data_IF_050645652202
#
_entry.id   IF_050645652202
#
_cell.length_a   1.000
_cell.length_b   1.000
_cell.length_c   1.000
_cell.angle_alpha   90.00
_cell.angle_beta   90.00
_cell.angle_gamma   90.00
#
_symmetry.space_group_name_H-M   'P 1'
#
loop_
_entity.id
_entity.type
_entity.pdbx_description
1 polymer ?
#
# COMPACT_ATOMS: atom_id res chain seq x y z
N UNK A 1 -6.12 -9.05 3.70
CA UNK A 1 -5.91 -8.49 2.41
C UNK A 1 -7.36 -7.99 1.39
N UNK A 2 -7.10 -6.66 0.51
CA UNK A 2 -8.08 -5.92 0.05
C UNK A 2 -7.92 -5.91 -1.52
N UNK A 3 -8.54 -6.28 -2.22
CA UNK A 3 -8.42 -6.19 -3.48
C UNK A 3 -9.20 -5.11 -4.27
N UNK A 4 -8.86 -3.65 -4.36
CA UNK A 4 -9.97 -2.74 -4.53
C UNK A 4 -9.19 -1.73 -5.63
N UNK A 5 -9.75 -1.79 -6.82
CA UNK A 5 -9.88 -0.74 -8.18
C UNK A 5 -10.21 0.25 -8.04
N UNK A 6 -9.83 1.52 -8.38
CA UNK A 6 -11.17 3.25 -8.31
C UNK A 6 -10.92 3.40 -9.84
N UNK A 7 -11.58 4.31 -9.47
CA UNK A 7 -11.64 5.45 -10.49
C UNK A 7 -11.55 7.06 -9.82
N UNK A 8 -10.61 7.53 -10.36
CA UNK A 8 -10.17 8.64 -9.42
C UNK A 8 -11.11 9.78 -10.50
N UNK A 9 -11.04 10.91 -10.22
CA UNK A 9 -11.35 12.36 -10.67
C UNK A 9 -10.41 13.42 -9.60
N UNK A 10 -9.77 14.21 -10.24
CA UNK A 10 -8.99 15.56 -9.54
C UNK A 10 -9.84 16.80 -9.93
N UNK A 11 -10.40 17.19 -9.41
CA UNK A 11 -11.00 18.43 -9.57
C UNK A 11 -9.93 19.53 -8.61
N UNK A 12 -10.05 20.78 -9.40
CA UNK A 12 -9.49 22.00 -9.07
C UNK A 12 -10.09 22.22 -7.59
N UNK A 13 -9.12 22.47 -6.80
CA UNK A 13 -10.03 22.61 -4.74
C UNK A 13 -10.66 23.27 -4.30
N UNK A 14 -11.89 23.79 -5.66
CA UNK A 14 -12.77 24.52 -5.15
C UNK A 14 -13.94 23.55 -4.42
N UNK A 15 -14.94 23.59 -3.71
CA UNK A 15 -15.96 23.13 -2.99
C UNK A 15 -17.02 23.18 -4.37
N UNK A 16 -17.28 23.46 -4.84
CA UNK A 16 -17.99 23.35 -6.05
C UNK A 16 -17.46 22.32 -7.15
N UNK A 17 -16.43 22.33 -7.31
CA UNK A 17 -15.94 21.11 -8.57
C UNK A 17 -15.69 19.81 -7.82
N UNK A 18 -15.93 20.15 -6.11
CA UNK A 18 -15.94 18.96 -5.58
C UNK A 18 -17.00 17.97 -5.47
N UNK A 19 -18.07 19.01 -5.50
CA UNK A 19 -19.54 18.40 -5.99
C UNK A 19 -19.68 17.87 -7.11
N UNK A 20 -19.75 19.01 -8.19
CA UNK A 20 -19.57 18.45 -9.36
C UNK A 20 -18.69 17.11 -9.80
N UNK A 21 -17.34 16.79 -9.26
CA UNK A 21 -16.78 15.67 -9.20
C UNK A 21 -17.48 14.20 -8.79
N UNK A 22 -18.13 14.25 -7.61
CA UNK A 22 -18.68 13.72 -6.53
C UNK A 22 -19.93 13.12 -7.51
N UNK A 23 -21.05 13.95 -7.81
CA UNK A 23 -22.01 13.76 -8.90
C UNK A 23 -21.57 13.20 -10.45
N UNK A 24 -20.25 13.03 -10.73
CA UNK A 24 -20.65 12.77 -12.19
C UNK A 24 -19.65 11.41 -12.03
N UNK A 25 -19.03 10.99 -10.39
CA UNK A 25 -19.11 9.51 -10.55
C UNK A 25 -19.87 8.77 -9.82
N UNK A 26 -20.97 9.32 -9.18
CA UNK A 26 -21.93 8.62 -8.61
C UNK A 26 -22.84 8.21 -9.71
N UNK A 27 -23.12 9.58 -10.86
CA UNK A 27 -23.76 8.92 -12.39
C UNK A 27 -22.73 7.67 -12.81
N UNK A 28 -21.44 7.68 -12.73
CA UNK A 28 -21.01 6.26 -13.12
C UNK A 28 -20.71 5.41 -12.86
N UNK A 29 -20.89 5.34 -11.01
CA UNK A 29 -21.38 4.44 -10.33
C UNK A 29 -22.67 3.39 -10.22
N UNK A 30 -23.66 4.49 -10.66
CA UNK A 30 -24.75 4.21 -10.82
C UNK A 30 -25.07 3.23 -12.24
N UNK A 31 -24.31 3.75 -13.18
CA UNK A 31 -23.95 3.11 -14.50
C UNK A 31 -23.46 1.80 -14.25
N UNK A 32 -22.74 1.62 -13.72
CA UNK A 32 -22.13 -0.03 -13.22
C UNK A 32 -23.08 -1.07 -12.62
N UNK A 33 -23.80 -0.34 -12.14
CA UNK A 33 -24.44 -1.14 -10.53
C UNK A 33 -25.48 -1.54 -11.72
N UNK A 34 -25.95 -0.79 -12.61
CA UNK A 34 -26.90 -1.35 -13.42
C UNK A 34 -26.72 -2.25 -15.15
N UNK A 35 -25.06 -2.37 -15.05
CA UNK A 35 -24.49 -3.25 -15.65
C UNK A 35 -24.77 -2.71 -17.43
N UNK A 36 -24.49 -1.05 -17.52
CA UNK A 36 -24.41 -0.39 -18.21
C UNK A 36 -23.07 0.37 -18.53
N UNK A 37 -22.38 -0.18 -17.84
CA UNK A 37 -20.72 0.00 -17.82
C UNK A 37 -20.08 -0.83 -17.31
N UNK A 38 -18.97 -1.38 -17.60
CA UNK A 38 -18.06 -2.19 -16.69
C UNK A 38 -17.10 -1.20 -16.09
N UNK A 39 -17.06 -1.41 -14.76
CA UNK A 39 -15.66 -0.54 -14.23
C UNK A 39 -14.32 -0.63 -14.72
N UNK A 40 -13.74 -1.44 -15.51
CA UNK A 40 -12.61 -1.33 -16.16
C UNK A 40 -12.70 -0.46 -17.63
N UNK A 41 -14.15 -0.41 -18.03
CA UNK A 41 -14.52 0.55 -19.24
C UNK A 41 -14.28 2.09 -18.66
N UNK A 42 -15.06 1.72 -17.58
CA UNK A 42 -15.46 3.46 -16.87
C UNK A 42 -14.30 4.42 -16.48
N UNK A 43 -13.01 3.15 -15.81
CA UNK A 43 -11.40 3.54 -15.53
C UNK A 43 -10.86 4.27 -16.91
N UNK A 44 -11.11 2.94 -17.82
CA UNK A 44 -10.15 3.51 -19.14
C UNK A 44 -10.54 5.07 -19.54
N UNK A 45 -12.09 5.39 -19.48
CA UNK A 45 -12.91 6.76 -19.79
C UNK A 45 -12.65 8.02 -18.98
N UNK A 46 -13.11 7.48 -17.77
CA UNK A 46 -13.04 8.57 -17.12
C UNK A 46 -11.76 8.78 -15.69
N UNK A 47 -11.09 7.54 -15.53
CA UNK A 47 -10.01 7.80 -14.19
C UNK A 47 -8.94 8.87 -14.80
N UNK A 48 -8.39 9.60 -13.89
CA UNK A 48 -7.11 10.75 -14.26
C UNK A 48 -6.28 10.06 -13.43
N UNK A 49 -6.18 8.67 -12.67
CA UNK A 49 -5.60 7.75 -12.41
C UNK A 49 -4.17 7.45 -13.64
N UNK A 50 -3.19 7.96 -13.69
CA UNK A 50 -2.37 7.27 -14.12
C UNK A 50 -1.77 6.47 -14.35
N UNK A 51 -2.15 5.77 -13.04
CA UNK A 51 -1.13 4.11 -13.16
C UNK A 51 -2.39 2.98 -13.30
N UNK A 52 -3.57 3.29 -12.91
CA UNK A 52 -4.42 2.31 -12.99
C UNK A 52 -5.86 2.48 -14.24
N UNK A 53 -5.39 3.25 -14.88
CA UNK A 53 -6.76 3.67 -15.94
C UNK A 53 -6.14 2.44 -16.54
N UNK A 54 -4.99 2.31 -17.48
CA UNK A 54 -4.88 1.77 -18.59
C UNK A 54 -5.13 -0.07 -17.88
N UNK A 55 -5.39 -0.44 -16.86
CA UNK A 55 -5.03 -1.78 -16.02
C UNK A 55 -6.21 -1.80 -15.16
N UNK A 56 -7.94 -1.14 -15.87
CA UNK A 56 -9.12 -1.84 -15.24
C UNK A 56 -9.15 -0.99 -13.87
N UNK A 57 -8.59 0.32 -13.75
CA UNK A 57 -8.55 0.60 -12.28
C UNK A 57 -8.26 0.00 -11.21
N UNK A 58 -7.38 -0.93 -11.27
CA UNK A 58 -6.67 -1.74 -10.44
C UNK A 58 -5.46 -0.99 -9.56
N UNK A 59 -5.79 -0.70 -8.49
CA UNK A 59 -4.58 0.01 -7.61
C UNK A 59 -3.40 -1.01 -7.04
N UNK A 60 -2.79 -0.15 -7.28
CA UNK A 60 -1.18 -0.74 -6.72
C UNK A 60 -0.44 0.36 -5.48
N UNK A 61 -0.06 -0.19 -5.07
CA UNK A 61 1.10 1.23 -3.83
C UNK A 61 2.24 1.39 -4.92
N UNK A 62 2.10 1.50 -6.19
CA UNK A 62 3.25 1.66 -7.07
C UNK A 62 3.45 3.71 -6.76
N UNK A 63 2.83 4.31 -6.11
CA UNK A 63 3.13 5.94 -6.19
C UNK A 63 3.88 5.61 -4.48
N UNK A 64 4.07 4.58 -4.17
CA UNK A 64 4.92 4.45 -2.64
C UNK A 64 6.38 3.82 -3.14
N UNK A 65 6.17 2.45 -4.08
CA UNK A 65 7.44 2.35 -4.21
C UNK A 65 8.52 3.35 -5.07
N UNK A 66 7.67 4.23 -5.67
CA UNK A 66 8.14 5.31 -6.84
C UNK A 66 9.07 6.50 -5.80
N UNK A 67 8.00 6.53 -4.81
CA UNK A 67 8.43 7.42 -3.75
C UNK A 67 10.08 7.19 -2.98
N UNK A 68 9.59 5.57 -2.45
CA UNK A 68 11.04 5.26 -1.81
C UNK A 68 11.96 4.65 -2.57
N UNK A 69 11.68 5.09 -3.83
CA UNK A 69 13.05 4.22 -4.56
C UNK A 69 13.01 2.00 -4.35
N UNK A 70 11.83 2.02 -4.12
CA UNK A 70 11.65 0.69 -3.95
C UNK A 70 12.10 -0.19 -5.38
N UNK A 71 11.91 -1.47 -5.35
CA UNK A 71 12.03 -2.39 -6.22
C UNK A 71 10.77 -2.38 -6.80
N UNK A 72 10.22 -2.30 -8.14
CA UNK A 72 9.02 -1.94 -8.53
C UNK A 72 8.28 -3.47 -8.75
N UNK A 73 8.97 -4.76 -8.35
CA UNK A 73 8.30 -6.04 -8.35
C UNK A 73 8.07 -5.79 -7.26
N UNK A 74 7.97 -4.97 -6.01
CA UNK A 74 7.32 -5.13 -5.18
C UNK A 74 5.77 -4.72 -4.79
N UNK A 75 5.48 -3.89 -5.85
CA UNK A 75 3.85 -3.11 -6.23
C UNK A 75 2.81 -4.89 -5.82
N UNK A 76 2.08 -4.03 -4.76
CA UNK A 76 1.30 -4.97 -4.42
C UNK A 76 -0.08 -4.15 -5.12
N UNK A 77 -0.72 -4.94 -5.63
CA UNK A 77 -2.64 -4.89 -5.50
C UNK A 77 -3.58 -4.99 -4.60
N UNK A 78 -2.89 -5.50 -3.44
CA UNK A 78 -3.34 -6.01 -2.29
C UNK A 78 -3.08 -5.22 -1.03
N UNK A 79 -4.02 -5.13 -0.64
CA UNK A 79 -3.20 -3.89 0.83
C UNK A 79 -4.14 -4.43 1.77
N UNK A 80 -3.24 -4.74 2.80
CA UNK A 80 -3.84 -4.79 4.36
C UNK A 80 -4.41 -3.36 4.79
N UNK A 81 -5.65 -3.79 5.83
CA UNK A 81 -6.91 -2.53 6.28
C UNK A 81 -5.93 -1.34 6.64
N UNK A 82 -4.45 -1.32 7.15
CA UNK A 82 -3.72 -0.16 7.81
C UNK A 82 -3.36 0.49 6.67
N UNK A 83 -3.37 -0.10 5.41
CA UNK A 83 -2.40 0.48 4.24
C UNK A 83 -3.52 1.88 3.44
N UNK A 84 -5.21 0.67 3.50
CA UNK A 84 -6.15 1.57 3.23
C UNK A 84 -6.50 2.83 4.15
N UNK A 85 -6.01 3.31 5.18
CA UNK A 85 -6.18 4.60 6.29
C UNK A 85 -7.52 4.98 5.83
N UNK A 86 -8.22 6.21 5.70
CA UNK A 86 -9.31 6.72 5.71
C UNK A 86 -10.76 6.12 4.82
N UNK A 87 -10.07 6.16 3.87
CA UNK A 87 -10.57 4.82 2.56
C UNK A 87 -11.31 3.71 3.35
N UNK A 88 -10.39 2.75 3.71
CA UNK A 88 -11.20 1.72 4.47
C UNK A 88 -12.84 2.03 5.14
N UNK A 89 -12.83 3.07 5.54
CA UNK A 89 -14.22 2.93 6.33
C UNK A 89 -15.88 3.03 4.78
N UNK A 90 -15.23 3.55 3.52
CA UNK A 90 -16.12 3.31 2.64
C UNK A 90 -16.11 1.86 1.81
N UNK A 91 -14.94 0.79 2.07
CA UNK A 91 -14.71 -0.12 1.62
C UNK A 91 -15.20 -1.34 2.59
N UNK A 92 -15.24 -0.75 3.62
CA UNK A 92 -15.72 -2.13 5.07
C UNK A 92 -17.01 -2.79 4.48
N UNK A 93 -17.82 -2.00 4.54
CA UNK A 93 -19.46 -2.58 4.48
C UNK A 93 -19.53 -3.08 3.02
N UNK A 94 -18.83 -3.26 1.98
CA UNK A 94 -19.12 -3.64 0.41
C UNK A 94 -18.60 -5.21 0.37
N UNK A 95 -19.96 -5.51 -0.31
CA UNK A 95 -19.07 -7.17 -0.46
C UNK A 95 -18.70 -7.41 -1.61
N UNK A 96 -17.66 -8.13 -1.99
CA UNK A 96 -17.41 -8.25 -3.30
C UNK A 96 -18.05 -8.25 -4.47
N UNK A 97 -17.33 -7.35 -5.41
CA UNK A 97 -18.34 -7.09 -6.58
C UNK A 97 -19.16 -5.64 -6.20
N UNK A 98 -19.63 -5.06 -5.50
CA UNK A 98 -20.13 -3.84 -5.18
C UNK A 98 -19.10 -2.63 -5.32
N UNK A 99 -19.46 -1.91 -5.88
CA UNK A 99 -19.16 -0.46 -6.31
C UNK A 99 -19.23 0.33 -5.04
N UNK A 100 -19.00 1.03 -4.41
CA UNK A 100 -19.00 2.46 -3.62
C UNK A 100 -19.81 3.59 -4.12
N UNK A 101 -20.27 4.08 -3.18
CA UNK A 101 -20.94 5.56 -3.39
C UNK A 101 -19.43 6.38 -3.97
N UNK A 102 -19.66 7.59 -4.57
CA UNK A 102 -18.51 8.36 -4.61
C UNK A 102 -18.04 9.34 -3.24
N UNK A 103 -16.58 9.35 -2.89
CA UNK A 103 -16.24 9.88 -1.34
C UNK A 103 -14.82 10.72 -1.86
N UNK A 104 -14.72 11.82 -1.03
CA UNK A 104 -13.41 12.39 -0.61
C UNK A 104 -12.31 12.13 -0.28
N UNK A 105 -11.69 11.83 -0.69
CA UNK A 105 -10.24 11.51 -0.61
C UNK A 105 -9.09 12.41 -0.55
N UNK A 106 -7.45 11.75 -0.53
CA UNK A 106 -6.55 12.66 -0.50
C UNK A 106 -5.67 11.76 -0.92
N UNK A 107 -4.53 12.51 -2.17
CA UNK A 107 -3.41 11.87 -2.72
C UNK A 107 -1.97 11.71 -1.51
N UNK A 108 -0.98 11.47 -1.74
CA UNK A 108 0.26 11.25 -1.02
C UNK A 108 1.10 12.43 -0.76
N UNK A 109 0.27 13.43 -1.55
CA UNK A 109 0.62 15.10 -1.85
C UNK A 109 0.17 15.59 -0.83
N UNK A 110 -1.42 15.04 -0.49
CA UNK A 110 -2.21 15.82 0.28
C UNK A 110 -3.93 16.69 -0.89
N UNK A 111 -3.22 16.43 -2.00
CA UNK A 111 -4.55 16.85 -3.26
C UNK A 111 -5.78 16.61 -2.81
N UNK A 112 -6.80 17.31 -2.92
CA UNK A 112 -8.05 16.61 -2.44
C UNK A 112 -8.22 15.80 -3.75
N UNK A 113 -9.21 15.04 -4.05
CA UNK A 113 -9.91 14.34 -4.67
C UNK A 113 -10.75 13.29 -4.41
N UNK A 114 -11.72 12.84 -5.42
CA UNK A 114 -12.85 11.78 -5.43
C UNK A 114 -12.91 10.95 -5.99
N UNK A 115 -12.93 9.87 -5.42
CA UNK A 115 -13.13 8.40 -6.12
C UNK A 115 -14.35 7.54 -5.77
N UNK A 116 -14.42 6.56 -6.94
CA UNK A 116 -15.21 5.22 -6.62
C UNK A 116 -14.68 4.24 -6.39
N UNK A 117 -14.45 3.05 -5.81
CA UNK A 117 -14.20 1.68 -5.63
C UNK A 117 -14.86 1.02 -5.40
N UNK A 118 -14.07 -0.33 -6.38
CA UNK A 118 -15.34 -1.85 -6.41
C UNK A 118 -14.69 -2.70 -5.84
N UNK A 119 -14.74 -2.93 -4.61
CA UNK A 119 -14.45 -4.27 -4.13
C UNK A 119 -14.36 -5.19 -4.86
N UNK A 120 -12.76 -6.10 -5.14
CA UNK A 120 -12.86 -7.11 -6.03
C UNK A 120 -12.83 -8.28 -5.13
N UNK A 121 -12.12 -8.32 -3.78
CA UNK A 121 -11.39 -9.72 -2.62
C UNK A 121 -11.76 -9.35 -1.64
N UNK A 122 -12.15 -10.09 -0.59
CA UNK A 122 -11.24 -10.16 1.12
C UNK A 122 -10.29 -11.15 1.36
N UNK A 123 -9.16 -11.48 0.99
CA UNK A 123 -8.63 -12.33 1.71
C UNK A 123 -8.50 -12.63 3.17
N UNK A 124 -9.19 -13.26 3.67
CA UNK A 124 -9.35 -13.74 5.39
C UNK A 124 -7.51 -13.69 5.65
N UNK A 125 -7.65 -13.65 7.20
CA UNK A 125 -6.48 -13.50 7.34
C UNK A 125 -6.10 -15.61 7.41
N UNK A 126 -4.94 -15.65 6.89
CA UNK A 126 -4.41 -16.71 6.82
C UNK A 126 -3.15 -17.19 7.63
N UNK A 127 -2.45 -18.44 7.22
CA UNK A 127 -1.01 -18.49 8.06
C UNK A 127 -0.47 -18.56 6.23
N UNK A 128 0.75 -17.93 6.25
CA UNK A 128 1.71 -17.33 5.15
C UNK A 128 2.20 -18.50 4.44
N UNK A 129 1.78 -18.32 3.37
CA UNK A 129 2.25 -20.27 2.63
C UNK A 129 2.51 -19.59 1.14
N UNK A 130 3.75 -20.14 0.60
CA UNK A 130 4.77 -19.70 -0.45
C UNK A 130 3.46 -19.93 -1.79
N UNK A 131 2.85 -20.18 -1.99
CA UNK A 131 1.28 -20.19 -3.44
C UNK A 131 0.81 -18.87 -3.19
N UNK A 132 0.54 -18.38 -2.26
CA UNK A 132 -0.57 -17.07 -2.34
C UNK A 132 0.74 -15.53 -1.89
N UNK A 133 1.67 -15.70 -1.32
CA UNK A 133 2.55 -14.80 -0.33
C UNK A 133 3.56 -14.89 -0.76
N UNK A 134 3.94 -15.52 -2.05
CA UNK A 134 5.43 -15.77 -2.60
C UNK A 134 6.34 -14.19 -2.12
N UNK A 135 5.99 -13.55 -2.50
CA UNK A 135 6.75 -11.81 -2.27
C UNK A 135 6.88 -11.40 -0.97
N UNK A 136 5.82 -11.54 0.10
CA UNK A 136 6.04 -11.84 1.07
C UNK A 136 6.81 -12.79 2.01
N UNK A 137 7.17 -14.19 1.44
CA UNK A 137 7.59 -15.06 2.01
C UNK A 137 9.29 -14.88 1.56
N UNK A 138 9.52 -14.34 0.50
CA UNK A 138 10.83 -14.23 -0.57
C UNK A 138 11.33 -12.85 0.68
N UNK A 139 10.79 -11.63 0.28
CA UNK A 139 11.20 -10.40 1.64
C UNK A 139 11.64 -10.84 2.65
N UNK A 140 10.39 -11.30 3.61
CA UNK A 140 11.01 -11.96 4.92
C UNK A 140 12.14 -12.74 5.25
N UNK A 141 12.47 -13.84 4.25
CA UNK A 141 13.56 -14.39 3.60
C UNK A 141 15.29 -13.82 3.59
N UNK A 142 14.83 -13.04 2.67
CA UNK A 142 15.74 -11.65 2.59
C UNK A 142 16.05 -10.90 3.41
N UNK A 143 15.23 -10.60 3.97
CA UNK A 143 15.72 -9.58 5.52
C UNK A 143 16.16 -10.64 6.66
N UNK A 144 16.04 -11.65 6.77
CA UNK A 144 16.45 -12.41 7.75
C UNK A 144 18.01 -12.99 7.54
N UNK A 145 18.17 -13.17 5.93
CA UNK A 145 19.42 -13.73 5.40
C UNK A 145 20.61 -12.16 5.94
N UNK A 146 20.03 -10.93 5.18
CA UNK A 146 20.69 -9.26 4.98
C UNK A 146 20.85 -9.55 6.85
N UNK A 147 19.82 -9.88 8.01
CA UNK A 147 20.01 -9.25 9.36
C UNK A 147 21.28 -10.39 10.18
N UNK A 148 21.46 -11.85 9.41
CA UNK A 148 22.11 -12.85 9.92
C UNK A 148 23.00 -12.46 9.37
N UNK A 149 23.92 -12.28 8.06
CA UNK A 149 25.11 -11.40 7.58
C UNK A 149 25.43 -10.27 7.93
N UNK A 150 24.81 -9.41 8.12
CA UNK A 150 24.93 -8.24 9.29
C UNK A 150 25.64 -8.63 10.57
N UNK A 151 24.79 -9.15 11.32
CA UNK A 151 25.67 -9.95 12.57
C UNK A 151 27.11 -10.47 12.35
N UNK A 152 27.03 -11.35 11.64
CA UNK A 152 28.31 -11.83 10.79
C UNK A 152 29.50 -11.04 11.01
N UNK A 153 29.29 -9.99 10.09
CA UNK A 153 30.03 -8.67 9.69
C UNK A 153 30.12 -8.16 10.79
N UNK A 154 29.33 -7.52 11.95
CA UNK A 154 29.44 -7.04 12.76
C UNK A 154 30.67 -7.74 13.73
N UNK A 155 30.49 -8.67 13.87
CA UNK A 155 30.98 -9.38 15.05
C UNK A 155 32.92 -9.50 14.76
N UNK A 156 32.73 -9.83 13.31
CA UNK A 156 34.24 -9.70 12.73
C UNK A 156 34.92 -8.59 12.86
N UNK A 157 34.35 -7.46 12.27
CA UNK A 157 34.62 -6.21 12.95
C UNK A 157 34.71 -5.91 14.33
N UNK A 158 33.72 -6.00 15.16
CA UNK A 158 34.02 -5.78 16.57
C UNK A 158 35.23 -6.63 16.94
N UNK A 159 35.68 -7.77 16.08
CA UNK A 159 36.47 -8.60 17.12
C UNK A 159 38.08 -8.14 16.64
N UNK A 160 37.84 -7.30 15.19
CA UNK A 160 39.26 -6.37 14.78
C UNK A 160 39.32 -5.39 14.97
N UNK A 161 38.60 -4.35 16.05
CA UNK A 161 38.65 -3.82 16.37
C UNK A 161 39.37 -3.17 18.14
N UNK A 162 39.87 -2.47 18.19
CA UNK A 162 39.90 -2.21 19.54
C UNK A 162 38.98 -1.52 19.79
N UNK A 163 38.31 -1.59 20.88
CA UNK A 163 37.45 -0.61 21.66
C UNK A 163 37.83 -0.54 23.15
N UNK A 164 37.65 0.68 23.76
CA UNK A 164 37.81 1.09 24.78
C UNK A 164 36.69 1.69 25.45
N UNK A 165 35.99 0.50 26.40
CA UNK A 165 34.53 1.26 27.30
C UNK A 165 35.40 1.75 29.00
N UNK A 166 34.49 3.39 28.80
CA UNK A 166 35.16 3.50 30.33
C UNK A 166 34.36 2.37 31.27
N UNK A 167 35.38 2.40 32.39
CA UNK A 167 34.76 1.44 33.33
C UNK A 167 33.52 1.80 33.99
N UNK A 168 32.92 3.05 34.40
CA UNK A 168 31.58 3.08 34.56
C UNK A 168 30.57 2.98 33.74
N UNK A 169 30.74 2.04 32.41
CA UNK A 169 29.63 1.65 31.74
C UNK A 169 29.82 0.35 31.26
N UNK A 170 30.97 -0.57 32.24
CA UNK A 170 31.46 -2.00 31.81
C UNK A 170 30.38 -2.81 31.83
N UNK A 171 29.75 -2.74 33.06
CA UNK A 171 28.65 -3.67 33.71
C UNK A 171 26.94 -3.24 33.16
N UNK A 172 26.80 -2.56 31.50
CA UNK A 172 25.75 -2.08 31.09
C UNK A 172 25.62 -2.98 30.45
N UNK A 173 24.18 -3.53 29.98
CA UNK A 173 23.81 -4.58 29.23
C UNK A 173 23.39 -4.37 28.16
N UNK A 174 24.45 -4.27 27.11
CA UNK A 174 24.96 -4.29 25.75
C UNK A 174 24.23 -4.86 24.73
N UNK A 175 23.13 -5.08 24.11
CA UNK A 175 22.79 -5.66 22.90
C UNK A 175 23.99 -6.66 22.33
N UNK A 176 24.87 -6.20 21.90
CA UNK A 176 26.09 -7.04 21.33
C UNK A 176 27.73 -7.21 22.35
N UNK A 177 26.82 -7.94 22.71
CA UNK A 177 28.42 -8.68 24.24
C UNK A 177 29.49 -8.46 23.33
N UNK A 178 29.91 -8.52 22.38
CA UNK A 178 31.15 -8.38 22.04
C UNK A 178 32.34 -6.78 22.47
N UNK A 179 31.37 -6.34 22.98
CA UNK A 179 31.71 -4.70 23.05
C UNK A 179 32.61 -4.91 24.08
N UNK A 180 32.76 -5.61 25.45
CA UNK A 180 33.55 -5.81 26.39
C UNK A 180 34.36 -6.91 26.62
N UNK A 181 35.26 -6.88 26.22
CA UNK A 181 36.52 -7.69 26.13
C UNK A 181 37.15 -8.40 27.92
#
# INVERSE_FOLDING_TARGET
>A
LYRCPHILIRPESTPEELTVSAHRLDSIANAIRHDSLSFEEAAARFSEDKYSKMNGGVVSNHELVELYQADARRASTRFFREDLGPDYQYLRNLKPGEVSESFQSQDLRGNQLSKIVILKEIVPSHRANIGDDYTQVEEMALKAKQDKHYREWLEKKMAAMYIRIDPRFRNCDFENKGWVK
#
